data_IF_883965148088
#
_entry.id   IF_883965148088
#
_cell.length_a   1.000
_cell.length_b   1.000
_cell.length_c   1.000
_cell.angle_alpha   90.00
_cell.angle_beta   90.00
_cell.angle_gamma   90.00
#
_symmetry.space_group_name_H-M   'P 1'
#
loop_
_entity.id
_entity.type
_entity.pdbx_description
1 polymer ?
#
# COMPACT_ATOMS: atom_id res chain seq x y z
N UNK A 1 53.40 77.07 40.91
CA UNK A 1 53.02 76.74 42.59
C UNK A 1 52.10 75.73 42.46
N UNK A 2 52.28 74.81 43.70
CA UNK A 2 51.59 73.97 43.73
C UNK A 2 51.11 72.55 42.89
N UNK A 3 51.25 71.27 42.88
CA UNK A 3 51.10 70.31 44.12
C UNK A 3 51.77 69.17 43.33
N UNK A 4 52.82 68.27 43.68
CA UNK A 4 52.86 67.24 44.21
C UNK A 4 51.50 66.12 43.92
N UNK A 5 51.18 64.62 43.98
CA UNK A 5 52.34 63.75 44.42
C UNK A 5 52.58 62.57 43.25
N UNK A 6 53.07 61.89 43.68
CA UNK A 6 53.74 60.85 43.56
C UNK A 6 53.20 59.46 44.21
N UNK A 7 52.84 58.14 42.89
CA UNK A 7 53.15 56.96 43.68
C UNK A 7 53.02 56.20 42.50
N UNK A 8 54.39 55.15 42.06
CA UNK A 8 54.36 54.29 42.69
C UNK A 8 53.81 52.54 42.11
N UNK A 9 53.62 51.73 41.71
CA UNK A 9 55.03 50.92 41.23
C UNK A 9 54.14 49.83 40.64
N UNK A 10 55.02 49.12 39.68
CA UNK A 10 54.93 47.76 39.29
C UNK A 10 54.13 47.07 38.47
N UNK A 11 54.17 46.11 37.70
CA UNK A 11 55.02 45.01 37.32
C UNK A 11 54.97 44.42 36.02
N UNK A 12 55.34 44.48 34.66
CA UNK A 12 55.35 42.98 34.03
C UNK A 12 54.68 42.09 33.85
N UNK A 13 53.62 41.78 33.04
CA UNK A 13 54.03 40.66 31.97
C UNK A 13 52.71 40.23 31.31
N UNK A 14 53.51 39.91 29.71
CA UNK A 14 53.45 39.11 28.38
C UNK A 14 52.27 38.23 28.51
N UNK A 15 51.17 38.33 27.33
CA UNK A 15 51.35 37.19 26.50
C UNK A 15 50.12 37.43 25.36
N UNK A 16 50.12 37.67 24.36
CA UNK A 16 50.30 36.88 23.01
C UNK A 16 49.20 36.12 23.29
N UNK A 17 48.14 36.37 22.20
CA UNK A 17 47.53 35.78 21.15
C UNK A 17 46.48 36.01 20.62
N UNK A 18 46.59 36.27 19.18
CA UNK A 18 45.96 36.04 18.28
C UNK A 18 43.76 36.37 18.59
N UNK A 19 43.81 37.23 17.01
CA UNK A 19 42.57 37.67 16.85
C UNK A 19 41.14 36.21 16.59
N UNK A 20 40.23 36.46 17.32
CA UNK A 20 39.25 35.75 17.33
C UNK A 20 38.60 35.54 16.20
N UNK A 21 38.60 34.49 15.53
CA UNK A 21 38.38 34.85 13.90
C UNK A 21 36.54 34.54 14.28
N UNK A 22 35.94 35.42 13.83
CA UNK A 22 34.43 35.48 13.73
C UNK A 22 34.42 34.49 12.80
N UNK A 23 33.33 33.30 14.01
CA UNK A 23 32.45 32.11 13.18
C UNK A 23 31.08 32.58 12.87
N UNK A 24 30.98 33.41 11.66
CA UNK A 24 29.84 33.44 11.03
C UNK A 24 28.66 32.20 10.90
N UNK A 25 27.76 31.83 11.83
CA UNK A 25 26.98 30.88 11.57
C UNK A 25 25.90 30.89 10.73
N UNK A 26 26.29 30.55 9.42
CA UNK A 26 24.99 31.18 8.59
C UNK A 26 23.87 29.96 8.81
N UNK A 27 22.79 30.95 9.49
CA UNK A 27 21.39 30.22 9.96
C UNK A 27 21.09 30.23 8.68
N UNK A 28 20.94 28.81 7.86
CA UNK A 28 19.36 28.45 7.22
C UNK A 28 18.54 29.44 6.23
N UNK A 29 18.61 28.22 5.19
CA UNK A 29 17.53 28.60 4.29
C UNK A 29 17.99 26.82 3.80
N UNK A 30 17.34 25.72 4.12
CA UNK A 30 17.39 24.86 2.83
C UNK A 30 16.22 24.70 2.25
N UNK A 31 16.00 24.38 1.06
CA UNK A 31 14.99 24.98 -0.15
C UNK A 31 14.25 23.04 0.05
N UNK A 32 13.64 23.46 1.31
CA UNK A 32 13.07 22.27 1.91
C UNK A 32 11.42 21.75 1.45
N UNK A 33 11.24 22.57 0.19
CA UNK A 33 9.60 22.70 -0.02
C UNK A 33 9.56 21.61 -1.20
N UNK A 34 10.15 20.71 -2.01
CA UNK A 34 9.57 19.73 -2.68
C UNK A 34 9.73 18.40 -2.39
N UNK A 35 10.49 18.43 -1.40
CA UNK A 35 10.12 16.75 -0.67
C UNK A 35 8.93 16.34 0.14
N UNK A 36 7.87 17.64 0.08
CA UNK A 36 6.91 17.21 0.98
C UNK A 36 5.63 16.16 -0.48
N UNK A 37 6.11 16.77 -1.85
CA UNK A 37 5.22 16.42 -2.35
C UNK A 37 5.30 15.13 -3.21
N UNK A 38 6.69 14.27 -3.02
CA UNK A 38 7.09 13.11 -3.07
C UNK A 38 6.32 11.95 -1.86
N UNK A 39 6.26 12.38 -0.80
CA UNK A 39 5.77 11.73 0.26
C UNK A 39 4.07 11.21 -0.18
N UNK A 40 3.24 12.71 -0.16
CA UNK A 40 1.95 12.47 -0.84
C UNK A 40 1.86 11.31 -2.25
N UNK A 41 2.65 11.08 -2.81
CA UNK A 41 3.01 10.19 -3.75
C UNK A 41 3.35 8.65 -3.23
N UNK A 42 3.56 8.65 -2.02
CA UNK A 42 3.64 7.14 -1.50
C UNK A 42 2.19 6.95 -0.53
N UNK A 43 1.32 7.62 -0.62
CA UNK A 43 -0.05 7.51 -0.45
C UNK A 43 -1.17 6.81 -1.61
N UNK A 44 0.11 6.77 -2.54
CA UNK A 44 -1.36 6.13 -3.81
C UNK A 44 -2.20 5.08 -3.14
N UNK A 45 -3.45 5.36 -2.51
CA UNK A 45 -4.46 4.25 -2.36
C UNK A 45 -5.29 3.92 -3.53
N UNK A 46 -4.75 2.80 -4.28
CA UNK A 46 -5.70 2.15 -4.89
C UNK A 46 -7.29 1.60 -4.37
N UNK A 47 -8.31 2.34 -5.30
CA UNK A 47 -9.72 2.19 -4.60
C UNK A 47 -10.46 2.17 -5.74
N UNK A 48 -11.35 0.58 -6.24
CA UNK A 48 -12.49 0.37 -6.51
C UNK A 48 -13.31 -0.46 -6.50
N UNK A 49 -14.14 -0.85 -7.00
CA UNK A 49 -15.10 -1.81 -7.20
C UNK A 49 -14.32 -3.10 -7.64
N UNK A 50 -14.55 -4.39 -7.15
CA UNK A 50 -14.34 -6.04 -8.13
C UNK A 50 -15.71 -6.28 -8.59
N UNK A 51 -15.48 -6.24 -9.52
CA UNK A 51 -16.23 -6.41 -11.11
C UNK A 51 -15.69 -8.11 -11.70
N UNK A 52 -15.23 -8.64 -11.38
CA UNK A 52 -14.52 -10.08 -11.80
C UNK A 52 -14.09 -10.66 -11.17
N UNK A 53 -13.77 -11.97 -10.77
CA UNK A 53 -12.66 -12.88 -10.28
C UNK A 53 -12.61 -13.71 -11.74
N UNK A 54 -11.08 -14.00 -11.45
CA UNK A 54 -11.09 -15.92 -12.52
C UNK A 54 -9.84 -16.32 -11.45
N UNK A 55 -10.39 -17.61 -11.60
CA UNK A 55 -9.30 -18.91 -11.21
C UNK A 55 -8.60 -19.66 -12.39
N UNK A 56 -7.14 -19.48 -12.86
CA UNK A 56 -7.02 -19.94 -13.85
C UNK A 56 -5.66 -21.09 -13.76
N UNK A 57 -5.57 -22.34 -13.92
CA UNK A 57 -4.56 -23.53 -14.40
C UNK A 57 -4.05 -23.34 -15.47
N UNK A 58 -2.35 -23.19 -14.78
CA UNK A 58 -1.27 -23.39 -16.19
C UNK A 58 -0.22 -24.61 -16.04
N UNK A 59 -0.11 -24.75 -17.38
CA UNK A 59 0.92 -25.54 -18.07
C UNK A 59 1.40 -25.38 -18.92
N UNK A 60 2.43 -26.64 -19.31
CA UNK A 60 3.42 -26.37 -20.39
C UNK A 60 2.50 -25.73 -21.45
N UNK A 61 1.53 -26.45 -21.46
CA UNK A 61 0.67 -26.42 -22.98
C UNK A 61 -0.18 -24.99 -23.52
N UNK A 62 -0.39 -24.33 -22.10
CA UNK A 62 -1.08 -23.29 -21.86
C UNK A 62 -2.06 -22.72 -20.90
N UNK A 63 -3.14 -22.11 -21.18
CA UNK A 63 -3.84 -21.50 -19.45
C UNK A 63 -5.34 -21.73 -19.81
N UNK A 64 -5.89 -22.55 -18.52
CA UNK A 64 -7.13 -22.74 -18.80
C UNK A 64 -8.13 -21.92 -17.70
N UNK A 65 -9.23 -21.88 -18.03
CA UNK A 65 -10.08 -20.92 -17.23
C UNK A 65 -10.50 -21.48 -16.72
N UNK A 66 -10.54 -22.32 -15.25
CA UNK A 66 -10.98 -22.97 -14.29
C UNK A 66 -12.61 -22.34 -13.73
N UNK A 67 -12.25 -21.11 -13.27
CA UNK A 67 -13.45 -20.30 -12.78
C UNK A 67 -13.65 -19.11 -12.84
N UNK A 68 -14.73 -17.91 -13.42
CA UNK A 68 -15.31 -17.10 -13.49
C UNK A 68 -16.39 -16.66 -13.00
N UNK A 69 -15.80 -15.62 -11.92
CA UNK A 69 -17.28 -14.72 -11.38
C UNK A 69 -17.49 -13.56 -11.71
N UNK A 70 -18.27 -13.53 -11.92
CA UNK A 70 -18.67 -11.29 -12.21
C UNK A 70 -20.30 -11.16 -11.98
N UNK A 71 -20.97 -10.14 -11.90
CA UNK A 71 -21.97 -9.62 -11.47
C UNK A 71 -23.36 -10.68 -11.99
N UNK A 72 -23.25 -11.79 -13.01
CA UNK A 72 -24.02 -12.65 -13.71
C UNK A 72 -23.81 -13.90 -13.07
N UNK A 73 -23.23 -14.26 -12.05
CA UNK A 73 -22.95 -15.22 -10.98
C UNK A 73 -21.32 -15.72 -11.09
N UNK A 74 -21.35 -17.10 -10.97
CA UNK A 74 -20.10 -18.19 -11.01
C UNK A 74 -20.56 -18.84 -12.23
N UNK A 75 -19.44 -19.22 -13.41
CA UNK A 75 -18.92 -20.34 -14.28
C UNK A 75 -17.43 -21.26 -13.00
N UNK A 76 -17.94 -22.45 -13.60
CA UNK A 76 -16.88 -23.40 -13.15
C UNK A 76 -16.78 -24.08 -14.73
N UNK A 77 -15.65 -24.54 -15.15
CA UNK A 77 -15.49 -25.71 -15.93
C UNK A 77 -15.90 -26.82 -15.59
N UNK A 78 -16.65 -27.51 -16.38
CA UNK A 78 -16.96 -28.74 -16.04
C UNK A 78 -16.04 -29.90 -15.39
N UNK A 79 -15.12 -29.83 -15.51
CA UNK A 79 -13.84 -30.60 -15.13
C UNK A 79 -13.82 -30.13 -13.62
N UNK A 80 -14.39 -29.00 -13.36
CA UNK A 80 -13.51 -28.56 -11.86
C UNK A 80 -14.97 -28.44 -10.91
N UNK A 81 -16.18 -28.75 -11.59
CA UNK A 81 -17.31 -28.31 -11.27
C UNK A 81 -17.75 -29.39 -9.48
N UNK A 82 -17.52 -30.40 -9.49
CA UNK A 82 -17.45 -31.34 -8.20
C UNK A 82 -16.58 -30.68 -7.17
N UNK A 83 -15.32 -30.08 -7.73
CA UNK A 83 -14.74 -29.50 -6.26
C UNK A 83 -15.34 -27.90 -6.04
N UNK A 84 -15.54 -27.66 -7.16
CA UNK A 84 -15.49 -26.02 -6.88
C UNK A 84 -16.88 -25.58 -7.20
N UNK A 85 -18.03 -26.30 -7.42
CA UNK A 85 -18.87 -25.47 -8.14
C UNK A 85 -20.11 -25.15 -6.79
N UNK A 86 -20.11 -25.13 -6.16
CA UNK A 86 -20.84 -24.30 -4.54
C UNK A 86 -20.62 -22.65 -4.13
N UNK A 87 -18.76 -22.81 -4.34
CA UNK A 87 -17.77 -21.83 -3.83
C UNK A 87 -16.81 -21.60 -4.76
N UNK A 88 -16.71 -21.54 -6.05
CA UNK A 88 -15.82 -20.71 -6.72
C UNK A 88 -14.96 -19.75 -6.62
N UNK A 89 -15.31 -18.91 -5.45
CA UNK A 89 -14.69 -17.44 -5.04
C UNK A 89 -13.63 -17.78 -3.78
N UNK A 90 -14.51 -19.02 -3.09
CA UNK A 90 -13.38 -19.21 -1.70
C UNK A 90 -12.71 -20.42 -1.68
N UNK A 91 -11.45 -20.12 -2.23
CA UNK A 91 -10.46 -21.38 -2.76
C UNK A 91 -9.90 -22.06 -1.10
N UNK A 92 -10.68 -22.67 -0.62
CA UNK A 92 -9.94 -23.68 -0.02
C UNK A 92 -8.41 -24.33 -0.01
N UNK A 93 -7.78 -24.33 0.93
CA UNK A 93 -6.59 -25.26 0.86
C UNK A 93 -6.68 -26.54 0.51
N UNK A 94 -7.15 -27.58 0.50
CA UNK A 94 -8.17 -28.27 -0.32
C UNK A 94 -7.83 -28.24 -1.54
N UNK A 95 -8.70 -27.68 -2.01
CA UNK A 95 -9.04 -27.51 -3.32
C UNK A 95 -8.07 -26.91 -4.40
N UNK A 96 -7.02 -25.80 -3.52
CA UNK A 96 -6.07 -25.59 -3.97
C UNK A 96 -4.83 -26.23 -4.52
N UNK A 97 -4.64 -27.81 -3.72
CA UNK A 97 -3.85 -28.65 -3.55
C UNK A 97 -4.46 -29.15 -5.15
N UNK A 98 -5.57 -29.66 -4.66
CA UNK A 98 -6.20 -30.60 -5.77
C UNK A 98 -6.26 -30.42 -7.29
N UNK A 99 -6.42 -28.39 -7.06
CA UNK A 99 -6.26 -28.27 -8.71
C UNK A 99 -4.11 -28.26 -8.64
N UNK A 100 -3.64 -28.32 -8.05
CA UNK A 100 -2.07 -28.16 -8.24
C UNK A 100 -1.63 -29.55 -8.26
N UNK A 101 -2.23 -30.00 -8.03
CA UNK A 101 -2.01 -31.77 -8.87
C UNK A 101 -2.36 -31.74 -10.36
N UNK A 102 -3.21 -31.03 -10.72
CA UNK A 102 -3.72 -31.21 -12.66
C UNK A 102 -3.04 -29.81 -12.77
N UNK A 103 -2.40 -28.96 -12.23
CA UNK A 103 -1.68 -27.48 -12.85
C UNK A 103 -0.43 -27.54 -12.32
N UNK A 104 0.62 -26.79 -13.30
CA UNK A 104 1.93 -26.46 -12.91
C UNK A 104 2.00 -25.91 -12.10
N UNK A 105 0.95 -24.43 -12.26
CA UNK A 105 0.45 -23.17 -11.57
C UNK A 105 -0.78 -22.58 -11.39
N UNK A 106 -1.06 -22.01 -10.40
CA UNK A 106 -2.52 -21.73 -10.55
C UNK A 106 -2.46 -19.82 -10.36
N UNK A 107 -3.32 -19.15 -11.51
CA UNK A 107 -3.46 -17.46 -11.09
C UNK A 107 -5.04 -17.37 -10.23
N UNK A 108 -4.24 -16.71 -9.17
CA UNK A 108 -5.84 -15.97 -8.85
C UNK A 108 -5.73 -13.96 -9.37
N UNK A 109 -6.79 -14.25 -10.28
CA UNK A 109 -6.99 -12.79 -10.85
C UNK A 109 -7.89 -12.35 -10.03
N UNK A 110 -8.13 -10.92 -9.84
CA UNK A 110 -8.78 -10.09 -9.52
C UNK A 110 -9.12 -9.01 -10.73
N UNK A 111 -10.67 -8.54 -11.11
CA UNK A 111 -10.50 -7.30 -12.21
C UNK A 111 -11.25 -6.43 -11.15
N UNK A 112 -10.83 -5.05 -10.77
CA UNK A 112 -11.05 -3.96 -10.52
C UNK A 112 -11.49 -2.91 -11.24
N UNK A 113 -12.94 -2.28 -11.24
CA UNK A 113 -13.07 -1.37 -11.37
C UNK A 113 -12.74 0.09 -10.79
N UNK A 114 -11.57 0.80 -11.12
CA UNK A 114 -11.11 1.71 -10.09
C UNK A 114 -12.52 2.90 -10.19
N UNK A 115 -12.13 3.49 -9.07
CA UNK A 115 -13.44 4.93 -8.53
C UNK A 115 -12.21 5.99 -9.04
N UNK A 116 -12.68 6.71 -10.06
CA UNK A 116 -12.35 7.76 -10.52
C UNK A 116 -11.88 9.10 -9.67
N UNK A 117 -11.67 8.63 -8.46
CA UNK A 117 -11.10 9.80 -7.62
C UNK A 117 -9.75 9.87 -6.83
N UNK A 118 -9.01 9.18 -7.40
CA UNK A 118 -7.73 9.64 -7.55
C UNK A 118 -7.47 10.52 -8.25
N UNK A 119 -6.47 11.63 -7.98
CA UNK A 119 -5.94 12.84 -8.53
C UNK A 119 -5.55 12.39 -10.24
N UNK A 120 -6.04 12.82 -11.24
CA UNK A 120 -6.04 12.37 -12.35
C UNK A 120 -4.57 12.30 -13.15
N UNK A 121 -3.82 12.37 -12.30
CA UNK A 121 -2.17 12.23 -12.41
C UNK A 121 -1.69 11.43 -12.09
N UNK A 122 -2.50 10.44 -11.38
CA UNK A 122 -1.75 9.44 -10.15
C UNK A 122 -2.67 8.35 -10.37
N UNK A 123 -4.28 8.71 -10.16
CA UNK A 123 -4.75 7.42 -9.95
C UNK A 123 -4.98 6.63 -11.40
N UNK A 124 -5.12 4.98 -10.97
CA UNK A 124 -5.68 3.97 -12.17
C UNK A 124 -7.31 4.52 -12.17
N UNK A 125 -7.60 4.54 -13.71
CA UNK A 125 -8.83 4.68 -13.86
C UNK A 125 -9.52 4.04 -15.18
N UNK A 126 -10.47 3.50 -15.08
CA UNK A 126 -10.62 2.21 -16.30
C UNK A 126 -10.75 0.94 -15.06
N UNK A 127 -11.11 -0.25 -15.81
CA UNK A 127 -10.76 -1.61 -15.31
C UNK A 127 -9.88 -2.18 -15.71
N UNK A 128 -9.38 -2.71 -14.51
CA UNK A 128 -7.98 -3.45 -14.55
C UNK A 128 -7.95 -4.87 -14.12
N UNK A 129 -7.38 -5.46 -14.48
CA UNK A 129 -6.92 -6.93 -14.50
C UNK A 129 -5.64 -7.04 -13.25
N UNK A 130 -6.08 -7.33 -11.87
CA UNK A 130 -4.83 -7.87 -11.18
C UNK A 130 -4.86 -9.54 -11.04
N UNK A 131 -3.41 -9.51 -10.77
CA UNK A 131 -3.00 -10.90 -9.93
C UNK A 131 -3.11 -10.79 -8.47
N UNK A 132 -3.23 -11.61 -7.37
CA UNK A 132 -3.32 -11.61 -6.12
C UNK A 132 -3.17 -13.04 -5.58
N UNK A 133 -2.79 -13.10 -4.49
CA UNK A 133 -2.77 -14.49 -3.72
C UNK A 133 -4.00 -15.27 -3.35
N UNK A 134 -4.38 -16.45 -3.06
CA UNK A 134 -5.50 -17.38 -3.09
C UNK A 134 -6.52 -16.61 -1.85
N UNK A 135 -5.37 -16.18 -1.00
CA UNK A 135 -6.16 -15.78 0.44
C UNK A 135 -6.75 -14.30 0.27
N UNK A 136 -6.26 -13.68 -1.08
CA UNK A 136 -6.88 -12.02 -1.19
C UNK A 136 -7.88 -12.69 -2.26
N UNK A 137 -7.73 -13.51 -2.94
CA UNK A 137 -8.72 -13.86 -3.88
C UNK A 137 -10.06 -14.16 -2.93
N UNK A 138 -10.03 -15.33 -1.97
CA UNK A 138 -10.96 -16.01 -1.40
C UNK A 138 -11.82 -15.24 -0.35
N UNK A 139 -10.45 -13.97 0.40
CA UNK A 139 -11.25 -13.02 1.04
C UNK A 139 -12.37 -11.68 0.11
N UNK A 140 -12.22 -11.93 -1.30
CA UNK A 140 -12.90 -10.27 -1.78
C UNK A 140 -14.09 -11.00 -2.60
N UNK A 141 -15.04 -10.47 -2.52
CA UNK A 141 -15.99 -10.64 -3.26
C UNK A 141 -16.72 -10.50 -4.38
N UNK A 142 -17.09 -10.61 -5.44
CA UNK A 142 -17.40 -9.51 -6.71
C UNK A 142 -18.61 -8.97 -6.06
N UNK A 143 -17.94 -7.74 -6.18
CA UNK A 143 -19.28 -6.17 -5.35
C UNK A 143 -18.84 -5.30 -4.56
N UNK A 144 -17.85 -5.81 -3.78
CA UNK A 144 -16.83 -5.24 -2.67
C UNK A 144 -15.89 -4.18 -3.50
N UNK A 145 -15.92 -3.29 -2.44
CA UNK A 145 -15.53 -1.64 -2.92
C UNK A 145 -13.89 -2.18 -1.80
N UNK A 146 -13.27 -1.81 -2.65
CA UNK A 146 -11.98 -2.29 -2.13
C UNK A 146 -10.45 -1.06 -1.75
N UNK A 147 -9.82 -0.71 -0.68
CA UNK A 147 -8.69 -0.03 -0.63
C UNK A 147 -7.34 -0.88 -0.81
N UNK A 148 -6.36 -0.71 -1.54
CA UNK A 148 -5.53 -1.60 -1.49
C UNK A 148 -4.06 -1.45 -2.49
N UNK A 149 -2.90 -2.01 -1.89
CA UNK A 149 -1.46 -2.08 -2.55
C UNK A 149 -1.03 -2.77 -3.14
N UNK A 150 -0.37 -2.52 -4.21
CA UNK A 150 0.41 -2.87 -5.09
C UNK A 150 1.37 -2.80 -5.11
N UNK A 151 2.33 -4.46 -5.82
CA UNK A 151 3.64 -4.52 -5.40
C UNK A 151 4.44 -3.50 -6.62
N UNK A 152 5.64 -2.89 -5.69
CA UNK A 152 6.02 -1.93 -6.35
C UNK A 152 6.93 -2.14 -8.11
N UNK A 153 7.28 -3.99 -8.12
CA UNK A 153 8.04 -4.37 -8.64
C UNK A 153 6.80 -4.98 -9.95
N UNK A 154 5.33 -5.53 -9.69
CA UNK A 154 4.65 -6.00 -10.45
C UNK A 154 3.61 -5.22 -10.45
N UNK A 155 3.12 -4.16 -11.17
CA UNK A 155 2.48 -3.27 -10.56
C UNK A 155 0.85 -3.83 -10.61
N UNK A 156 0.81 -4.72 -11.50
CA UNK A 156 -0.75 -5.26 -11.78
C UNK A 156 -0.45 -6.63 -10.88
N UNK A 157 -0.46 -6.69 -9.55
CA UNK A 157 -0.22 -7.49 -8.82
C UNK A 157 -0.54 -6.90 -7.34
N UNK A 158 -1.82 -7.55 -6.26
CA UNK A 158 -2.25 -6.64 -5.91
C UNK A 158 -1.98 -7.51 -4.56
N UNK A 159 -1.43 -6.78 -3.43
CA UNK A 159 0.06 -7.65 -2.36
C UNK A 159 -0.80 -7.50 -0.88
N UNK A 160 -1.81 -6.47 -0.74
CA UNK A 160 -2.75 -6.27 0.46
C UNK A 160 -3.95 -5.60 0.42
N UNK A 161 -4.70 -5.69 1.05
CA UNK A 161 -6.04 -4.78 1.14
C UNK A 161 -5.60 -3.64 2.39
N UNK A 162 -6.47 -2.82 2.33
CA UNK A 162 -6.68 -2.01 3.42
C UNK A 162 -7.61 -1.86 3.87
N UNK A 163 -9.06 -1.68 3.17
CA UNK A 163 -9.85 -1.80 3.72
C UNK A 163 -11.18 -2.55 2.61
N UNK A 164 -12.41 -2.67 3.40
CA UNK A 164 -13.41 -3.83 2.16
C UNK A 164 -14.46 -3.69 3.20
N UNK A 165 -15.45 -3.56 2.09
CA UNK A 165 -16.78 -2.89 2.33
C UNK A 165 -17.60 -3.11 1.21
N UNK A 166 -19.13 -3.82 1.38
CA UNK A 166 -19.79 -3.75 0.48
C UNK A 166 -20.60 -2.49 -0.29
N UNK A 167 -20.36 -1.36 0.38
CA UNK A 167 -21.01 0.33 0.23
C UNK A 167 -19.76 1.18 -0.41
N UNK A 168 -19.65 1.61 -1.22
CA UNK A 168 -18.34 2.43 -1.81
C UNK A 168 -18.69 4.01 -1.00
N UNK A 169 -19.88 4.74 -0.29
CA UNK A 169 -19.53 5.42 0.74
C UNK A 169 -18.99 4.70 1.95
N UNK A 170 -18.68 3.72 2.10
CA UNK A 170 -18.43 3.52 3.55
C UNK A 170 -16.68 3.01 3.19
N UNK A 171 -15.95 3.03 2.18
CA UNK A 171 -15.03 3.12 1.73
C UNK A 171 -13.72 3.93 2.20
N UNK A 172 -12.95 3.32 3.17
CA UNK A 172 -12.06 4.49 3.85
C UNK A 172 -10.94 3.76 3.13
N UNK A 173 -9.71 4.71 3.25
CA UNK A 173 -8.06 4.35 2.55
C UNK A 173 -7.66 3.73 3.41
N UNK A 174 -8.42 3.03 4.76
CA UNK A 174 -7.77 2.00 5.67
C UNK A 174 -9.11 1.52 6.49
N UNK A 175 -9.35 0.48 6.64
CA UNK A 175 -10.41 0.18 7.59
C UNK A 175 -9.65 -0.45 9.18
N UNK A 176 -10.65 0.58 10.26
CA UNK A 176 -10.16 -0.15 11.15
C UNK A 176 -10.02 -1.38 11.62
N UNK A 177 -9.37 -2.48 11.58
CA UNK A 177 -9.47 -3.41 12.30
C UNK A 177 -10.80 -3.58 13.58
N UNK A 178 -11.21 -4.27 13.04
CA UNK A 178 -12.14 -4.30 14.47
C UNK A 178 -11.42 -4.79 15.71
N UNK A 179 -11.02 -3.85 16.73
CA UNK A 179 -10.23 -4.04 18.19
C UNK A 179 -11.33 -4.32 18.76
N UNK A 180 -11.93 -5.39 18.95
CA UNK A 180 -13.53 -5.51 20.16
C UNK A 180 -12.89 -5.02 21.61
N UNK A 181 -12.85 -4.22 21.80
CA UNK A 181 -12.78 -3.09 22.66
C UNK A 181 -13.23 -4.54 23.97
N UNK A 182 -12.30 -4.94 24.89
CA UNK A 182 -12.83 -5.99 25.65
C UNK A 182 -13.18 -5.12 26.96
N UNK A 183 -13.39 -3.70 27.86
CA UNK A 183 -14.33 -2.98 28.31
C UNK A 183 -15.51 -2.70 27.77
N UNK A 184 -15.98 -3.16 26.89
CA UNK A 184 -17.38 -2.56 26.77
C UNK A 184 -18.30 -3.77 27.32
N UNK A 185 -18.63 -3.51 28.62
CA UNK A 185 -19.44 -3.99 29.54
C UNK A 185 -20.67 -3.92 28.78
N UNK A 186 -21.44 -5.54 29.10
CA UNK A 186 -23.04 -5.67 29.08
C UNK A 186 -23.44 -5.56 29.91
#
# INVERSE_FOLDING_TARGET
>A
MHSRDQNETANVRTKEETPMKRRTVLAGVLPLLQAGQWLDRLSLVNQGKVVRKRLLGITDEGMTEIAVLDSDGATVSNEHEELLGQAPGEITTEAANSLGEAYDDLRFQTTVSHHGDGLSILGRTGTIEYQTSRALYSGIAVGDHISFQTSLLKADTIISLSCLTSERESLQHRCPVGVEDPTTDQ
#
